data_IF_395693193559
#
_entry.id   IF_395693193559
#
_cell.length_a   1.000
_cell.length_b   1.000
_cell.length_c   1.000
_cell.angle_alpha   90.00
_cell.angle_beta   90.00
_cell.angle_gamma   90.00
#
_symmetry.space_group_name_H-M   'P 1'
#
loop_
_entity.id
_entity.type
_entity.pdbx_description
1 polymer ?
#
# COMPACT_ATOMS: atom_id res chain seq x y z
N UNK A 1 -26.36 3.26 12.05
CA UNK A 1 -25.43 3.38 13.56
C UNK A 1 -25.38 4.79 13.75
N UNK A 2 -26.33 5.16 14.64
CA UNK A 2 -26.32 6.47 15.28
C UNK A 2 -24.34 6.38 16.09
N UNK A 3 -23.99 7.52 15.59
CA UNK A 3 -22.59 7.73 16.54
C UNK A 3 -22.69 8.39 17.64
N UNK A 4 -22.55 7.73 18.83
CA UNK A 4 -22.88 8.63 19.93
C UNK A 4 -21.28 9.16 20.46
N UNK A 5 -20.60 9.33 19.47
CA UNK A 5 -19.19 10.03 20.12
C UNK A 5 -19.22 11.64 20.90
N UNK A 6 -20.31 12.16 20.08
CA UNK A 6 -20.59 13.40 20.78
C UNK A 6 -21.02 13.81 23.05
N UNK A 7 -21.40 12.20 22.75
CA UNK A 7 -21.86 12.36 24.40
C UNK A 7 -20.07 12.49 25.25
N UNK A 8 -18.97 12.57 24.53
CA UNK A 8 -17.48 12.49 24.73
C UNK A 8 -17.43 14.27 25.28
N UNK A 9 -18.04 14.96 24.34
CA UNK A 9 -17.69 16.15 24.50
C UNK A 9 -17.77 16.95 25.41
N UNK A 10 -19.21 16.65 26.38
CA UNK A 10 -19.17 17.43 27.55
C UNK A 10 -17.97 17.40 28.78
N UNK A 11 -16.83 15.92 28.38
CA UNK A 11 -15.70 15.42 29.13
C UNK A 11 -15.01 16.51 29.37
N UNK A 12 -14.86 17.61 28.01
CA UNK A 12 -14.30 18.76 28.15
C UNK A 12 -14.00 19.98 28.82
N UNK A 13 -15.56 19.90 29.32
CA UNK A 13 -15.52 20.55 30.85
C UNK A 13 -14.66 20.74 31.98
N UNK A 14 -14.57 19.14 31.77
CA UNK A 14 -13.79 18.63 33.53
C UNK A 14 -12.41 19.29 33.31
N UNK A 15 -11.42 19.61 32.57
CA UNK A 15 -10.26 19.92 33.30
C UNK A 15 -10.42 21.63 33.57
N UNK A 16 -11.52 22.23 32.83
CA UNK A 16 -12.28 23.61 33.35
C UNK A 16 -12.76 23.92 34.58
N UNK A 17 -13.58 23.08 34.95
CA UNK A 17 -14.31 23.03 36.33
C UNK A 17 -13.70 22.09 37.46
N UNK A 18 -12.15 21.85 36.86
CA UNK A 18 -11.45 21.39 38.22
C UNK A 18 -10.32 22.45 38.28
N UNK A 19 -10.11 22.74 37.42
CA UNK A 19 -9.48 24.04 37.56
C UNK A 19 -9.61 25.36 38.02
N UNK A 20 -11.09 25.64 38.17
CA UNK A 20 -11.52 26.46 38.75
C UNK A 20 -12.32 26.19 40.06
N UNK A 21 -12.39 24.80 40.41
CA UNK A 21 -12.25 24.22 41.96
C UNK A 21 -10.96 24.25 42.81
N UNK A 22 -9.96 24.17 41.91
CA UNK A 22 -8.79 23.99 42.50
C UNK A 22 -7.95 24.88 43.15
N UNK A 23 -8.15 26.32 42.47
CA UNK A 23 -7.37 27.51 42.72
C UNK A 23 -8.74 28.82 42.92
N UNK A 24 -9.52 27.93 44.02
CA UNK A 24 -9.59 29.09 45.41
C UNK A 24 -8.75 29.68 46.34
N UNK A 25 -7.70 30.39 45.75
CA UNK A 25 -6.82 30.63 46.51
C UNK A 25 -7.21 31.41 47.54
N UNK A 26 -6.66 30.95 48.91
CA UNK A 26 -6.89 32.12 49.89
C UNK A 26 -5.78 32.54 50.19
N UNK A 27 -5.60 33.74 49.43
CA UNK A 27 -4.41 34.87 49.48
C UNK A 27 -4.61 35.60 51.29
N UNK A 28 -4.24 34.97 51.71
CA UNK A 28 -3.65 35.59 52.97
C UNK A 28 -2.76 36.55 53.06
N UNK A 29 -2.84 37.66 52.54
CA UNK A 29 -1.88 38.97 53.04
C UNK A 29 -1.51 39.39 54.16
N UNK A 30 -0.11 38.70 54.53
CA UNK A 30 0.06 39.68 55.97
C UNK A 30 0.58 41.07 55.94
N UNK A 31 -0.25 41.81 56.30
CA UNK A 31 -0.12 43.20 56.11
C UNK A 31 0.94 43.10 57.66
N UNK A 32 2.38 43.33 56.87
CA UNK A 32 3.81 43.52 57.39
C UNK A 32 3.44 45.32 58.54
N UNK A 33 3.98 45.13 59.23
CA UNK A 33 4.32 45.90 60.60
C UNK A 33 3.59 46.89 60.68
N UNK A 34 2.72 47.28 61.04
CA UNK A 34 2.12 48.36 62.26
C UNK A 34 2.18 47.23 63.36
N UNK A 35 2.91 47.67 64.42
CA UNK A 35 3.23 47.41 65.83
C UNK A 35 1.69 47.79 66.60
N UNK A 36 0.98 48.83 66.34
CA UNK A 36 -0.17 49.20 66.86
C UNK A 36 -1.15 49.09 66.35
N UNK A 37 -1.90 47.73 65.43
CA UNK A 37 -2.83 47.70 65.04
C UNK A 37 -3.55 46.82 66.15
N UNK A 38 -4.44 47.19 66.74
CA UNK A 38 -5.31 46.22 67.57
C UNK A 38 -5.79 44.97 66.78
N UNK A 39 -5.69 43.12 67.14
CA UNK A 39 -5.32 42.17 66.18
C UNK A 39 -6.65 42.09 65.27
N UNK A 40 -6.72 42.40 63.80
CA UNK A 40 -7.74 41.66 63.24
C UNK A 40 -7.46 41.10 62.31
N UNK A 41 -8.48 40.24 62.50
CA UNK A 41 -8.44 38.41 62.10
C UNK A 41 -7.86 38.31 60.42
N UNK A 42 -7.07 37.81 59.63
CA UNK A 42 -6.68 37.74 58.23
C UNK A 42 -8.15 37.56 57.27
N UNK A 43 -8.21 38.48 57.18
CA UNK A 43 -9.58 37.93 56.01
C UNK A 43 -8.95 37.75 54.82
N UNK A 44 -9.45 36.42 54.26
CA UNK A 44 -9.39 35.54 53.12
C UNK A 44 -9.82 36.33 52.52
N UNK A 45 -9.21 37.20 50.91
CA UNK A 45 -10.26 37.52 50.11
C UNK A 45 -9.82 36.30 48.96
N UNK A 46 -11.20 36.07 48.56
CA UNK A 46 -11.30 34.78 47.23
C UNK A 46 -11.03 36.41 46.05
N UNK A 47 -9.70 35.79 45.36
CA UNK A 47 -9.59 36.55 43.73
C UNK A 47 -9.14 35.90 43.03
N UNK A 48 -9.96 35.60 42.26
CA UNK A 48 -9.93 34.65 40.97
C UNK A 48 -9.13 35.05 39.75
N UNK A 49 -8.13 34.71 39.56
CA UNK A 49 -7.03 34.73 38.64
C UNK A 49 -7.03 33.31 38.00
N UNK A 50 -6.67 33.81 36.55
CA UNK A 50 -6.50 32.59 35.81
C UNK A 50 -5.16 32.15 35.24
N UNK A 51 -4.46 31.68 36.81
CA UNK A 51 -3.16 31.50 36.42
C UNK A 51 -2.96 30.39 35.72
N UNK A 52 -1.92 29.41 34.71
CA UNK A 52 -1.46 28.70 33.95
C UNK A 52 -2.39 28.05 33.03
N UNK A 53 -2.85 29.28 32.19
CA UNK A 53 -3.88 29.26 31.23
C UNK A 53 -3.10 28.42 30.11
N UNK A 54 -1.99 28.27 29.89
CA UNK A 54 -1.27 27.03 29.21
C UNK A 54 -0.98 25.50 29.54
N UNK A 55 -1.28 25.33 30.41
CA UNK A 55 -1.56 23.83 31.15
C UNK A 55 -3.16 23.36 31.02
N UNK A 56 -4.07 24.58 31.03
CA UNK A 56 -5.06 24.56 31.00
C UNK A 56 -5.56 23.82 29.63
N UNK A 57 -5.34 24.80 28.59
CA UNK A 57 -4.73 24.77 27.11
C UNK A 57 -4.75 23.01 26.80
N UNK A 58 -3.32 23.33 26.96
CA UNK A 58 -2.81 21.70 26.71
C UNK A 58 -3.53 20.52 27.47
N UNK A 59 -3.99 20.54 28.36
CA UNK A 59 -5.10 19.14 29.08
C UNK A 59 -6.45 19.62 28.22
N UNK A 60 -7.10 20.64 28.04
CA UNK A 60 -8.30 20.49 26.66
C UNK A 60 -7.84 20.01 25.69
N UNK A 61 -6.42 20.03 25.00
CA UNK A 61 -5.95 19.92 23.49
C UNK A 61 -5.85 18.32 24.00
N UNK A 62 -5.03 17.57 25.01
CA UNK A 62 -5.28 16.09 25.22
C UNK A 62 -6.33 15.29 24.92
N UNK A 63 -7.61 15.76 26.04
CA UNK A 63 -8.53 15.64 25.87
C UNK A 63 -9.75 15.82 24.35
N UNK A 64 -9.76 16.47 23.91
CA UNK A 64 -10.13 16.84 22.52
C UNK A 64 -9.17 15.69 21.65
N UNK A 65 -7.89 15.30 21.66
CA UNK A 65 -7.24 14.59 20.53
C UNK A 65 -7.61 13.40 21.18
N UNK A 66 -7.60 12.68 22.15
CA UNK A 66 -8.22 11.70 22.62
C UNK A 66 -9.54 11.05 22.24
N UNK A 67 -11.05 12.02 22.30
CA UNK A 67 -11.61 12.29 21.96
C UNK A 67 -11.76 11.92 20.29
N UNK A 68 -11.19 12.70 19.50
CA UNK A 68 -10.92 12.43 17.83
C UNK A 68 -10.06 10.62 17.52
N UNK A 69 -9.56 10.51 18.59
CA UNK A 69 -8.76 9.40 18.09
C UNK A 69 -9.68 8.23 18.87
N UNK A 70 -10.40 8.13 19.79
CA UNK A 70 -12.03 7.25 19.84
C UNK A 70 -13.32 7.82 18.31
N UNK A 71 -13.10 8.81 17.96
CA UNK A 71 -14.08 8.72 16.91
C UNK A 71 -13.47 8.43 15.50
N UNK A 72 -12.38 8.51 15.25
CA UNK A 72 -12.11 8.15 14.02
C UNK A 72 -11.84 7.13 13.23
N UNK A 73 -12.11 5.94 14.13
CA UNK A 73 -12.73 4.81 13.33
C UNK A 73 -14.49 4.64 12.75
N UNK A 74 -15.24 5.57 13.75
CA UNK A 74 -16.35 5.82 13.33
C UNK A 74 -16.83 6.91 12.53
N UNK A 75 -16.66 7.75 12.47
CA UNK A 75 -16.63 8.91 11.93
C UNK A 75 -16.32 8.84 10.11
N UNK A 76 -16.85 9.06 8.99
CA UNK A 76 -16.58 9.29 7.97
C UNK A 76 -16.62 10.56 7.21
N UNK A 77 -15.48 11.05 7.77
CA UNK A 77 -14.62 12.34 7.14
C UNK A 77 -14.10 12.51 6.11
N UNK A 78 -13.99 11.74 5.12
CA UNK A 78 -13.90 12.06 3.56
C UNK A 78 -14.96 12.14 2.43
N UNK A 79 -14.40 13.03 2.03
CA UNK A 79 -15.45 13.64 0.85
C UNK A 79 -14.96 12.95 -0.44
N UNK A 80 -15.27 13.39 -1.43
CA UNK A 80 -14.84 13.03 -2.79
C UNK A 80 -13.67 12.83 -2.94
N UNK A 81 -13.07 11.88 -3.53
CA UNK A 81 -11.83 11.08 -3.36
C UNK A 81 -11.79 10.84 -4.96
N UNK A 82 -10.31 11.20 -5.69
CA UNK A 82 -9.75 10.37 -6.69
C UNK A 82 -8.16 9.89 -6.27
N UNK A 83 -8.41 8.56 -6.69
CA UNK A 83 -7.12 7.49 -7.01
C UNK A 83 -6.22 8.06 -7.83
N UNK A 84 -5.39 8.22 -8.07
CA UNK A 84 -4.42 8.25 -9.21
C UNK A 84 -2.93 7.02 -8.87
N UNK A 85 -2.94 6.31 -10.15
CA UNK A 85 -1.85 5.16 -10.17
C UNK A 85 -0.50 6.17 -10.28
N UNK A 86 0.53 5.68 -9.70
CA UNK A 86 1.54 6.29 -9.95
C UNK A 86 1.74 6.04 -11.35
N UNK A 87 2.56 6.82 -11.81
CA UNK A 87 3.18 6.62 -13.40
C UNK A 87 2.06 7.43 -14.08
N UNK A 88 0.66 7.49 -13.89
CA UNK A 88 -0.33 8.07 -14.59
C UNK A 88 0.12 9.36 -15.57
N UNK A 89 -0.42 9.87 -16.73
CA UNK A 89 -0.02 10.75 -17.38
C UNK A 89 -0.48 11.98 -16.50
N UNK A 90 -0.32 13.13 -16.83
CA UNK A 90 -0.44 14.26 -15.43
C UNK A 90 -1.66 15.08 -16.24
N UNK A 91 -1.71 15.16 -17.88
CA UNK A 91 -2.37 15.80 -18.81
C UNK A 91 -3.85 15.12 -18.90
N UNK A 92 -3.96 13.62 -19.37
CA UNK A 92 -4.95 12.69 -19.10
C UNK A 92 -5.52 12.85 -17.78
N UNK A 93 -4.96 12.73 -16.47
CA UNK A 93 -5.98 12.88 -15.16
C UNK A 93 -6.51 14.03 -15.54
N UNK A 94 -5.56 15.28 -15.64
CA UNK A 94 -6.47 15.96 -14.99
C UNK A 94 -7.67 16.07 -16.29
N UNK A 95 -7.91 15.74 -17.71
CA UNK A 95 -8.58 15.89 -18.04
C UNK A 95 -9.98 15.10 -17.88
N UNK A 96 -9.64 13.87 -17.14
CA UNK A 96 -10.70 12.83 -17.10
C UNK A 96 -11.53 13.07 -15.52
N UNK A 97 -10.46 13.68 -14.69
CA UNK A 97 -11.15 14.58 -13.47
C UNK A 97 -12.02 15.88 -14.24
N UNK A 98 -11.53 16.35 -14.59
CA UNK A 98 -12.56 17.43 -15.42
C UNK A 98 -13.96 17.33 -15.57
N UNK A 99 -13.66 16.31 -16.39
CA UNK A 99 -14.92 15.56 -16.97
C UNK A 99 -15.80 14.87 -16.33
N UNK A 100 -15.41 14.31 -15.57
CA UNK A 100 -16.19 13.40 -14.60
C UNK A 100 -16.68 14.51 -13.27
N UNK A 101 -16.09 15.59 -13.19
CA UNK A 101 -16.44 16.34 -12.05
C UNK A 101 -16.14 16.75 -11.01
N UNK A 102 -14.75 15.67 -10.47
CA UNK A 102 -14.13 16.00 -9.47
C UNK A 102 -12.94 16.69 -9.12
N UNK A 103 -13.06 18.10 -9.38
CA UNK A 103 -12.08 19.20 -9.27
C UNK A 103 -11.61 19.92 -8.02
N UNK A 104 -12.93 19.22 -7.26
CA UNK A 104 -12.78 19.65 -5.96
C UNK A 104 -11.99 18.79 -4.71
N UNK A 105 -12.01 17.39 -5.96
CA UNK A 105 -11.80 16.19 -4.64
C UNK A 105 -10.46 15.97 -4.34
N UNK A 106 -10.09 15.31 -3.49
CA UNK A 106 -9.08 15.08 -2.46
C UNK A 106 -8.40 14.10 -3.53
N UNK A 107 -6.46 14.07 -4.15
CA UNK A 107 -5.70 13.69 -4.86
C UNK A 107 -5.18 12.66 -3.96
N UNK A 108 -5.23 11.48 -4.04
CA UNK A 108 -4.25 10.19 -3.27
C UNK A 108 -3.08 9.42 -4.89
N UNK A 109 -2.08 9.89 -4.80
CA UNK A 109 -1.00 8.75 -5.57
C UNK A 109 -1.04 7.29 -4.95
N UNK A 110 -1.88 6.30 -5.63
CA UNK A 110 -1.08 5.29 -4.94
C UNK A 110 -0.85 4.12 -6.07
N UNK A 111 0.26 3.14 -5.64
CA UNK A 111 0.59 1.91 -6.46
C UNK A 111 -0.84 1.50 -7.20
N UNK A 112 -0.56 1.30 -8.83
CA UNK A 112 -1.90 0.94 -9.20
C UNK A 112 -2.43 -0.14 -8.99
N UNK A 113 -1.43 -1.27 -7.87
CA UNK A 113 -1.54 -3.00 -7.94
C UNK A 113 -2.71 -2.60 -6.52
N UNK A 114 -2.81 -1.77 -5.50
CA UNK A 114 -3.16 -1.44 -4.38
C UNK A 114 -4.46 -0.33 -4.45
N UNK A 115 -4.42 -0.02 -5.55
CA UNK A 115 -5.35 1.25 -5.86
C UNK A 115 -7.05 0.86 -5.88
N UNK A 116 -7.25 -0.30 -5.91
CA UNK A 116 -8.76 -1.14 -5.69
C UNK A 116 -8.93 -1.60 -4.44
N UNK A 117 -7.72 -2.24 -4.12
CA UNK A 117 -7.33 -3.23 -2.52
C UNK A 117 -7.47 -1.62 -1.45
N UNK A 118 -7.15 -0.74 -1.76
CA UNK A 118 -7.57 0.60 -0.35
C UNK A 118 -8.76 0.90 -0.36
N UNK A 119 -8.94 1.51 -1.74
CA UNK A 119 -10.96 1.86 -1.67
C UNK A 119 -11.52 0.72 -0.78
N UNK A 120 -11.46 -0.18 -1.42
CA UNK A 120 -11.90 -1.30 -0.32
C UNK A 120 -11.67 -1.90 1.16
N UNK A 121 -10.71 -1.16 1.39
CA UNK A 121 -10.40 -0.88 3.04
C UNK A 121 -11.01 0.57 3.47
N UNK A 122 -10.68 1.60 3.01
CA UNK A 122 -11.37 2.77 3.40
C UNK A 122 -12.39 3.32 3.23
N UNK A 123 -13.25 2.22 2.66
CA UNK A 123 -14.82 3.03 1.96
C UNK A 123 -15.32 3.53 3.12
N UNK A 124 -15.29 3.00 4.61
CA UNK A 124 -15.95 3.77 5.61
C UNK A 124 -15.53 4.65 6.37
N UNK A 125 -14.28 5.29 5.67
CA UNK A 125 -13.76 6.76 6.12
C UNK A 125 -14.34 7.69 5.34
N UNK A 126 -15.27 7.12 3.83
CA UNK A 126 -15.74 7.94 2.97
C UNK A 126 -17.00 8.44 3.77
N UNK A 127 -17.54 9.72 3.70
CA UNK A 127 -18.79 10.36 3.70
C UNK A 127 -20.47 9.60 2.97
N UNK A 128 -21.59 9.54 3.32
CA UNK A 128 -22.61 8.65 2.33
C UNK A 128 -22.91 9.38 1.30
N UNK A 129 -22.03 10.57 0.56
CA UNK A 129 -22.44 11.09 -0.49
C UNK A 129 -21.35 11.23 -1.74
N UNK A 130 -20.48 10.49 -0.63
CA UNK A 130 -18.90 10.44 -1.53
C UNK A 130 -18.69 9.72 -2.80
N UNK A 131 -18.32 10.74 -3.82
CA UNK A 131 -18.15 9.76 -5.03
C UNK A 131 -16.69 9.84 -5.36
N UNK A 132 -16.52 8.39 -5.90
CA UNK A 132 -14.82 7.96 -6.03
C UNK A 132 -14.87 8.01 -7.72
N UNK A 133 -13.54 7.70 -7.67
CA UNK A 133 -12.53 8.11 -9.23
C UNK A 133 -11.34 7.49 -9.33
N UNK A 134 -10.97 6.53 -10.04
CA UNK A 134 -9.96 5.41 -9.73
C UNK A 134 -9.29 5.53 -11.49
N UNK A 135 -8.00 6.52 -11.19
CA UNK A 135 -7.27 6.64 -13.04
C UNK A 135 -6.30 5.86 -12.74
N UNK A 136 -5.63 5.39 -14.50
CA UNK A 136 -4.46 4.81 -14.65
C UNK A 136 -3.95 3.90 -14.90
N UNK A 137 -3.12 2.73 -15.26
CA UNK A 137 -2.90 1.61 -15.44
C UNK A 137 -3.50 0.77 -14.33
N UNK A 138 -4.76 0.50 -14.27
CA UNK A 138 -5.21 -0.01 -13.44
C UNK A 138 -5.20 -2.00 -13.24
N UNK A 139 -4.44 -2.58 -12.92
CA UNK A 139 -4.73 -3.85 -13.50
C UNK A 139 -6.09 -4.90 -13.35
N UNK A 140 -6.52 -5.59 -14.28
CA UNK A 140 -7.76 -6.46 -14.49
C UNK A 140 -7.50 -7.26 -13.03
N UNK A 141 -8.75 -7.01 -11.70
CA UNK A 141 -8.51 -7.97 -11.14
C UNK A 141 -9.52 -8.96 -11.57
N UNK A 142 -9.11 -10.29 -10.99
CA UNK A 142 -9.40 -11.58 -11.00
C UNK A 142 -11.34 -12.25 -10.70
N UNK A 143 -11.34 -10.96 -10.16
CA UNK A 143 -12.67 -10.90 -9.74
C UNK A 143 -13.01 -9.62 -9.43
N UNK A 144 -14.55 -9.51 -10.38
CA UNK A 144 -14.97 -7.73 -10.15
C UNK A 144 -15.12 -7.22 -8.90
N UNK A 145 -14.54 -6.29 -8.04
CA UNK A 145 -14.74 -6.05 -7.07
C UNK A 145 -16.09 -5.06 -6.27
N UNK A 146 -16.66 -5.42 -5.20
CA UNK A 146 -17.90 -4.62 -5.02
C UNK A 146 -17.74 -4.46 -3.88
N UNK A 147 -18.21 -2.87 -4.33
CA UNK A 147 -18.21 -1.59 -3.51
C UNK A 147 -19.90 -1.07 -2.75
N UNK A 148 -19.43 -0.49 -1.50
CA UNK A 148 -20.32 -0.33 -0.94
C UNK A 148 -20.85 1.47 -1.69
N UNK A 149 -20.29 1.74 -2.77
CA UNK A 149 -20.12 3.26 -3.34
C UNK A 149 -20.03 3.26 -4.26
N UNK A 150 -20.64 3.91 -5.62
CA UNK A 150 -20.80 4.07 -6.46
C UNK A 150 -19.25 3.96 -7.17
N UNK A 151 -18.02 3.34 -7.96
CA UNK A 151 -16.88 3.46 -8.32
C UNK A 151 -16.64 3.93 -9.64
N UNK A 152 -16.00 4.91 -10.13
CA UNK A 152 -15.67 5.31 -11.55
C UNK A 152 -14.31 4.23 -12.13
N UNK A 153 -13.93 3.69 -12.85
CA UNK A 153 -12.94 3.48 -13.00
C UNK A 153 -12.36 3.86 -14.55
N UNK A 154 -11.63 4.82 -14.81
CA UNK A 154 -11.08 5.14 -16.05
C UNK A 154 -9.40 4.82 -16.11
N UNK A 155 -9.29 4.06 -16.94
CA UNK A 155 -7.74 3.50 -17.52
C UNK A 155 -6.87 4.12 -18.69
N UNK A 156 -5.78 4.29 -18.38
CA UNK A 156 -4.77 4.12 -19.53
C UNK A 156 -3.82 3.28 -19.28
N UNK A 157 -3.75 2.28 -20.67
CA UNK A 157 -2.50 1.39 -20.42
C UNK A 157 -1.33 1.92 -21.08
N UNK A 158 -0.64 1.70 -19.99
CA UNK A 158 0.73 1.89 -20.29
C UNK A 158 1.44 1.05 -21.70
N UNK A 159 1.43 1.73 -22.04
CA UNK A 159 2.16 0.81 -23.71
C UNK A 159 3.57 -0.31 -23.57
N UNK A 160 3.25 -1.55 -22.98
CA UNK A 160 3.97 -2.13 -22.48
C UNK A 160 5.25 -1.91 -23.30
N UNK A 161 6.52 -1.99 -22.45
CA UNK A 161 7.57 -1.57 -23.42
C UNK A 161 8.24 -3.53 -23.53
N UNK A 162 9.34 -4.00 -24.74
CA UNK A 162 9.68 -4.71 -25.23
C UNK A 162 10.46 -5.35 -24.26
N UNK A 163 10.66 -6.09 -23.06
CA UNK A 163 11.80 -6.96 -22.32
C UNK A 163 12.52 -7.85 -23.03
N UNK A 164 13.25 -6.91 -23.55
CA UNK A 164 14.79 -8.02 -24.34
C UNK A 164 15.49 -9.12 -23.22
N UNK A 165 14.90 -10.59 -23.52
CA UNK A 165 15.29 -12.23 -23.18
C UNK A 165 16.50 -12.31 -23.58
N UNK A 166 17.61 -12.40 -23.51
CA UNK A 166 18.78 -12.96 -23.84
C UNK A 166 19.47 -14.23 -23.65
N UNK A 167 19.33 -15.03 -25.38
CA UNK A 167 18.99 -16.61 -25.09
C UNK A 167 20.56 -16.89 -25.86
N UNK A 168 21.70 -18.06 -24.83
CA UNK A 168 22.43 -18.63 -25.56
C UNK A 168 22.05 -20.08 -25.85
N UNK A 169 22.18 -20.66 -26.74
CA UNK A 169 22.09 -21.97 -27.05
C UNK A 169 23.28 -22.78 -27.52
N UNK A 170 23.45 -24.05 -26.93
CA UNK A 170 24.18 -24.99 -27.12
C UNK A 170 23.62 -26.60 -27.69
N UNK A 171 23.27 -26.48 -28.92
CA UNK A 171 22.36 -27.70 -29.06
C UNK A 171 23.00 -28.24 -30.87
N UNK A 172 23.08 -29.55 -31.08
CA UNK A 172 23.23 -29.62 -32.48
C UNK A 172 22.18 -29.33 -33.05
N UNK A 173 20.68 -29.13 -32.65
CA UNK A 173 19.98 -28.76 -33.42
C UNK A 173 19.36 -27.08 -33.44
N UNK A 174 20.71 -26.42 -33.32
CA UNK A 174 20.47 -24.75 -32.77
C UNK A 174 19.09 -23.96 -33.95
N UNK A 175 19.11 -24.27 -35.17
CA UNK A 175 18.45 -23.76 -36.02
C UNK A 175 16.77 -24.32 -35.52
N UNK A 176 16.29 -25.42 -35.05
CA UNK A 176 14.94 -25.52 -34.36
C UNK A 176 14.80 -24.52 -33.07
N UNK A 177 15.79 -24.70 -32.60
CA UNK A 177 15.94 -23.70 -31.25
C UNK A 177 15.36 -22.20 -31.35
N UNK A 178 16.40 -22.20 -32.72
CA UNK A 178 15.90 -20.65 -33.20
C UNK A 178 14.53 -20.05 -33.91
N UNK A 179 14.19 -21.27 -34.34
CA UNK A 179 12.60 -20.96 -34.78
C UNK A 179 11.90 -20.75 -33.54
N UNK A 180 11.53 -21.94 -32.72
CA UNK A 180 11.03 -21.54 -31.88
C UNK A 180 11.13 -20.26 -31.04
N UNK A 181 12.31 -19.87 -30.55
CA UNK A 181 12.16 -18.23 -30.13
C UNK A 181 12.06 -17.34 -31.22
N UNK A 182 11.72 -17.22 -32.49
CA UNK A 182 11.53 -16.53 -33.58
C UNK A 182 9.67 -16.25 -33.43
N UNK A 183 9.38 -17.80 -32.93
CA UNK A 183 7.39 -17.60 -32.89
C UNK A 183 7.21 -16.97 -31.53
N UNK A 184 7.90 -16.37 -30.91
CA UNK A 184 7.32 -15.43 -28.99
C UNK A 184 6.82 -14.62 -30.21
N UNK A 185 5.63 -13.70 -30.57
CA UNK A 185 4.83 -12.81 -30.30
C UNK A 185 4.80 -12.28 -29.31
N UNK A 186 4.90 -10.97 -28.49
CA UNK A 186 4.56 -10.30 -27.70
C UNK A 186 5.76 -9.00 -26.55
N UNK A 187 5.36 -8.72 -26.04
CA UNK A 187 6.46 -7.72 -25.17
C UNK A 187 7.83 -8.80 -24.79
N UNK A 188 8.04 -9.77 -24.74
CA UNK A 188 9.26 -10.54 -24.51
C UNK A 188 9.61 -10.64 -25.85
N UNK A 189 10.71 -9.78 -25.92
CA UNK A 189 11.34 -9.97 -27.26
C UNK A 189 12.79 -10.77 -27.07
N UNK A 190 12.93 -11.94 -27.71
CA UNK A 190 14.04 -13.07 -27.61
C UNK A 190 15.33 -12.47 -28.55
N UNK A 191 16.58 -12.38 -28.05
CA UNK A 191 17.57 -12.15 -28.72
C UNK A 191 18.67 -13.37 -28.62
N UNK A 192 19.03 -14.36 -29.42
CA UNK A 192 19.95 -15.15 -29.11
C UNK A 192 21.38 -14.55 -29.61
N UNK A 193 21.97 -15.06 -28.43
CA UNK A 193 23.37 -14.59 -28.60
C UNK A 193 24.40 -15.64 -28.72
N UNK A 194 25.52 -15.41 -29.79
CA UNK A 194 26.06 -16.38 -30.00
C UNK A 194 27.18 -17.17 -29.08
N UNK A 195 27.25 -16.41 -27.94
CA UNK A 195 27.87 -16.74 -26.56
C UNK A 195 27.34 -16.35 -25.74
N UNK A 196 27.41 -17.16 -24.16
CA UNK A 196 26.84 -16.58 -23.02
C UNK A 196 27.77 -15.24 -22.07
N UNK A 197 26.68 -14.11 -21.84
CA UNK A 197 27.60 -12.97 -21.57
C UNK A 197 26.86 -12.63 -20.36
N UNK A 198 26.99 -11.37 -19.75
CA UNK A 198 26.70 -11.24 -18.72
C UNK A 198 25.02 -10.76 -18.33
N UNK A 199 24.83 -10.51 -19.66
CA UNK A 199 22.98 -10.24 -19.95
C UNK A 199 22.00 -11.68 -20.34
N UNK A 200 23.16 -12.88 -20.25
CA UNK A 200 22.45 -13.62 -20.56
C UNK A 200 21.73 -14.40 -19.82
N UNK A 201 20.35 -14.46 -19.78
CA UNK A 201 19.44 -15.01 -18.75
C UNK A 201 18.83 -16.20 -19.10
N UNK A 202 18.92 -17.06 -20.26
CA UNK A 202 18.48 -18.03 -20.49
C UNK A 202 19.36 -19.03 -21.46
N UNK A 203 20.37 -20.15 -20.95
CA UNK A 203 20.50 -20.97 -21.24
C UNK A 203 20.06 -22.51 -21.65
N UNK A 204 20.32 -22.63 -23.08
CA UNK A 204 19.54 -23.92 -23.93
C UNK A 204 20.86 -24.59 -24.15
N UNK A 205 20.89 -25.64 -23.34
CA UNK A 205 21.64 -27.11 -23.15
C UNK A 205 21.37 -28.36 -23.89
N UNK A 206 21.15 -28.43 -25.26
CA UNK A 206 20.45 -29.73 -25.89
C UNK A 206 21.94 -30.17 -26.09
N UNK A 207 22.55 -30.94 -24.71
CA UNK A 207 23.82 -32.24 -25.14
C UNK A 207 23.87 -32.30 -24.04
N UNK A 208 23.98 -34.15 -24.10
CA UNK A 208 24.13 -35.38 -23.39
C UNK A 208 25.41 -34.81 -21.97
N UNK A 209 25.97 -34.03 -22.55
CA UNK A 209 27.10 -33.79 -21.52
C UNK A 209 26.75 -32.66 -20.18
N UNK A 210 27.87 -32.43 -19.09
CA UNK A 210 27.19 -31.85 -18.26
C UNK A 210 27.96 -30.51 -18.71
N UNK A 211 26.93 -29.72 -18.56
CA UNK A 211 27.50 -28.00 -18.63
C UNK A 211 28.74 -28.19 -17.90
N UNK A 212 30.03 -26.98 -18.51
CA UNK A 212 31.10 -26.62 -18.09
C UNK A 212 30.87 -25.83 -16.60
N UNK A 213 31.52 -25.71 -15.14
CA UNK A 213 31.25 -25.32 -14.30
C UNK A 213 31.22 -24.24 -13.99
N UNK A 214 32.37 -23.36 -15.29
CA UNK A 214 31.86 -21.56 -15.23
C UNK A 214 31.12 -20.97 -16.04
N UNK A 215 29.80 -21.33 -16.57
CA UNK A 215 28.99 -20.86 -17.18
C UNK A 215 27.40 -21.23 -15.79
N UNK A 216 27.42 -19.65 -16.52
CA UNK A 216 26.36 -19.24 -15.18
C UNK A 216 25.05 -18.39 -16.05
N UNK A 217 23.67 -18.92 -15.68
CA UNK A 217 22.51 -18.28 -16.15
C UNK A 217 21.66 -18.21 -15.11
N UNK A 218 20.59 -17.33 -14.82
CA UNK A 218 19.89 -17.57 -13.89
C UNK A 218 18.45 -18.80 -14.12
N UNK A 219 18.57 -19.16 -15.63
CA UNK A 219 17.34 -20.22 -16.63
C UNK A 219 18.26 -20.83 -16.73
N UNK A 220 17.97 -22.29 -17.14
CA UNK A 220 18.52 -23.27 -17.88
C UNK A 220 17.44 -23.99 -18.65
N UNK A 221 17.48 -24.34 -20.00
CA UNK A 221 16.51 -25.27 -20.60
C UNK A 221 17.56 -26.48 -20.59
N UNK A 222 16.81 -27.52 -20.58
CA UNK A 222 17.95 -28.79 -21.08
C UNK A 222 16.64 -29.80 -21.47
N UNK A 223 17.16 -30.63 -22.83
CA UNK A 223 16.21 -31.54 -23.54
C UNK A 223 16.85 -33.19 -23.02
N UNK A 224 17.91 -33.31 -21.93
CA UNK A 224 18.92 -34.13 -21.70
C UNK A 224 18.65 -34.14 -19.96
N UNK A 225 17.90 -34.71 -19.59
CA UNK A 225 17.59 -34.82 -17.96
C UNK A 225 18.81 -35.07 -17.31
N UNK A 226 19.80 -36.22 -17.89
CA UNK A 226 20.73 -36.54 -17.31
C UNK A 226 21.66 -35.92 -17.46
N UNK A 227 21.93 -34.81 -18.18
CA UNK A 227 23.09 -33.60 -17.63
C UNK A 227 22.87 -32.71 -16.61
N UNK A 228 21.84 -33.30 -15.92
CA UNK A 228 21.88 -31.97 -14.26
C UNK A 228 20.97 -32.91 -13.23
N UNK A 229 21.57 -33.66 -12.47
CA UNK A 229 21.58 -34.16 -11.31
C UNK A 229 20.14 -33.88 -10.20
N UNK A 230 20.43 -32.38 -10.44
CA UNK A 230 19.50 -31.39 -9.79
C UNK A 230 17.74 -32.12 -10.17
N UNK A 231 17.41 -32.53 -11.49
CA UNK A 231 16.21 -33.19 -12.23
C UNK A 231 16.02 -34.12 -11.97
N UNK A 232 16.65 -35.25 -11.59
CA UNK A 232 16.61 -36.28 -10.68
C UNK A 232 14.90 -36.54 -9.85
N UNK A 233 14.68 -35.47 -9.07
CA UNK A 233 13.70 -35.32 -8.11
C UNK A 233 12.66 -34.37 -8.42
N UNK A 234 12.65 -33.76 -9.42
CA UNK A 234 12.22 -32.56 -9.79
C UNK A 234 10.62 -33.25 -9.98
N UNK A 235 9.30 -32.05 -9.92
CA UNK A 235 8.31 -32.33 -10.18
C UNK A 235 7.71 -31.52 -11.04
N UNK A 236 6.86 -32.71 -12.16
CA UNK A 236 6.57 -32.00 -13.32
C UNK A 236 5.58 -31.47 -13.39
N UNK A 237 5.23 -30.40 -13.89
CA UNK A 237 3.77 -29.49 -13.87
C UNK A 237 3.82 -28.82 -15.62
N UNK A 238 2.40 -29.29 -16.12
CA UNK A 238 2.30 -29.30 -17.22
C UNK A 238 2.74 -30.05 -18.42
N UNK A 239 3.32 -30.84 -18.12
CA UNK A 239 4.78 -31.80 -19.28
C UNK A 239 5.79 -30.80 -18.97
N UNK A 240 6.23 -29.51 -17.73
CA UNK A 240 7.93 -29.44 -18.31
C UNK A 240 8.29 -29.77 -16.60
N UNK A 241 9.02 -30.19 -16.32
CA UNK A 241 10.09 -30.87 -14.94
C UNK A 241 10.91 -28.97 -14.45
N UNK A 242 11.29 -29.43 -13.70
CA UNK A 242 12.03 -28.10 -13.17
C UNK A 242 12.48 -28.49 -11.74
N UNK A 243 13.63 -27.90 -11.54
CA UNK A 243 14.31 -28.26 -10.27
C UNK A 243 15.80 -26.17 -10.06
N UNK A 244 15.18 -25.92 -8.74
CA UNK A 244 15.99 -25.10 -8.10
C UNK A 244 17.25 -25.54 -7.68
N UNK A 245 18.37 -25.02 -8.31
CA UNK A 245 20.15 -25.55 -8.26
C UNK A 245 20.94 -24.29 -8.31
N UNK A 246 22.41 -24.73 -7.80
CA UNK A 246 23.27 -23.52 -7.59
C UNK A 246 23.65 -23.41 -8.75
N UNK A 247 23.68 -23.59 -9.83
CA UNK A 247 23.31 -22.99 -11.10
C UNK A 247 22.36 -21.78 -11.92
N UNK A 248 21.13 -21.99 -10.78
CA UNK A 248 19.48 -21.52 -11.77
C UNK A 248 18.74 -22.59 -11.57
N UNK A 249 17.66 -22.19 -11.93
CA UNK A 249 16.39 -22.95 -12.20
C UNK A 249 16.45 -23.72 -13.75
N UNK A 250 16.58 -24.81 -13.51
CA UNK A 250 16.65 -25.96 -14.60
C UNK A 250 15.03 -26.47 -15.06
N UNK A 251 14.79 -26.08 -16.25
CA UNK A 251 13.70 -26.84 -17.01
C UNK A 251 14.22 -27.63 -17.59
N UNK A 252 13.20 -28.73 -18.00
CA UNK A 252 13.09 -29.83 -18.92
C UNK A 252 11.77 -30.25 -19.58
N UNK A 253 11.57 -30.53 -20.58
CA UNK A 253 10.40 -30.91 -21.24
C UNK A 253 10.71 -32.23 -22.16
N UNK A 254 9.72 -33.12 -21.92
CA UNK A 254 9.29 -34.23 -22.80
C UNK A 254 8.44 -34.10 -24.12
N UNK A 255 8.32 -33.10 -24.14
CA UNK A 255 7.70 -32.72 -25.52
C UNK A 255 8.30 -32.18 -26.34
N UNK A 256 9.93 -32.25 -26.21
CA UNK A 256 10.93 -31.73 -27.20
C UNK A 256 11.60 -32.79 -27.61
N UNK A 257 11.46 -32.60 -29.36
CA UNK A 257 11.47 -31.58 -30.18
C UNK A 257 9.59 -31.42 -30.47
N UNK A 258 8.86 -30.42 -30.68
CA UNK A 258 7.49 -30.18 -30.99
C UNK A 258 6.92 -30.98 -32.08
N UNK A 259 6.17 -31.80 -32.37
CA UNK A 259 5.79 -32.20 -33.47
C UNK A 259 5.09 -31.78 -34.53
N UNK A 260 4.55 -29.90 -33.90
CA UNK A 260 4.07 -29.07 -34.75
C UNK A 260 3.96 -27.57 -34.18
N UNK A 261 3.90 -26.66 -35.23
CA UNK A 261 3.95 -24.99 -34.59
C UNK A 261 3.25 -24.70 -33.11
N UNK A 262 1.99 -25.72 -33.62
CA UNK A 262 0.94 -25.00 -32.40
C UNK A 262 1.59 -26.03 -31.10
N UNK A 263 2.30 -27.21 -31.18
CA UNK A 263 3.04 -27.74 -29.98
C UNK A 263 3.85 -27.10 -29.52
N UNK A 264 4.76 -26.49 -30.39
CA UNK A 264 5.87 -25.36 -30.22
C UNK A 264 5.66 -24.28 -29.90
N UNK A 265 4.65 -23.66 -29.80
CA UNK A 265 4.21 -22.19 -29.35
C UNK A 265 3.29 -22.71 -27.80
N UNK A 266 2.62 -23.78 -27.79
CA UNK A 266 2.08 -24.34 -26.42
C UNK A 266 3.32 -24.39 -25.00
N UNK A 267 4.10 -24.97 -25.68
CA UNK A 267 5.41 -25.48 -25.00
C UNK A 267 6.46 -24.07 -24.77
N UNK A 268 6.05 -23.15 -25.26
CA UNK A 268 7.26 -21.63 -24.74
C UNK A 268 6.11 -20.88 -24.36
N UNK A 269 4.59 -21.02 -24.41
CA UNK A 269 3.65 -19.74 -23.36
C UNK A 269 3.74 -21.16 -21.89
N UNK A 270 3.74 -22.48 -21.44
CA UNK A 270 3.98 -22.75 -20.56
C UNK A 270 4.90 -22.30 -20.13
N UNK A 271 6.40 -22.96 -20.38
CA UNK A 271 7.62 -22.26 -20.05
C UNK A 271 6.96 -20.65 -19.30
N UNK A 272 6.66 -19.99 -19.97
CA UNK A 272 6.82 -18.85 -19.96
C UNK A 272 5.71 -17.96 -18.83
N UNK A 273 4.60 -18.82 -18.82
CA UNK A 273 4.05 -18.80 -17.72
C UNK A 273 4.30 -19.27 -16.11
N UNK A 274 4.91 -20.81 -16.33
CA UNK A 274 5.48 -21.10 -14.90
C UNK A 274 6.80 -20.10 -14.75
N UNK A 275 7.01 -19.36 -15.10
CA UNK A 275 8.67 -18.64 -14.79
C UNK A 275 7.83 -16.88 -15.05
N UNK A 276 7.67 -16.50 -15.87
CA UNK A 276 7.17 -15.18 -15.52
C UNK A 276 6.11 -14.66 -14.90
N UNK A 277 5.12 -15.48 -15.08
CA UNK A 277 3.69 -15.20 -14.35
C UNK A 277 2.74 -14.50 -15.56
N UNK A 278 1.34 -14.48 -15.32
CA UNK A 278 0.56 -14.17 -15.75
C UNK A 278 1.11 -12.46 -15.69
N UNK A 279 1.06 -11.55 -17.75
CA UNK A 279 1.15 -10.51 -17.67
C UNK A 279 -0.23 -9.46 -16.77
N UNK A 280 -0.18 -8.71 -16.35
CA UNK A 280 -1.10 -8.18 -15.80
C UNK A 280 -1.86 -7.49 -16.64
N UNK A 281 -2.78 -7.56 -17.48
CA UNK A 281 -3.98 -6.59 -18.62
C UNK A 281 -4.35 -5.48 -17.34
N UNK A 282 -4.43 -4.33 -18.19
CA UNK A 282 -5.15 -3.15 -18.03
C UNK A 282 -6.37 -3.84 -17.91
N UNK A 283 -7.11 -3.36 -16.45
CA UNK A 283 -9.06 -3.17 -16.44
C UNK A 283 -9.86 -2.29 -17.69
N UNK A 284 -10.44 -2.49 -18.39
CA UNK A 284 -11.32 -1.70 -18.91
C UNK A 284 -11.82 -0.53 -18.44
N UNK A 285 -12.04 0.58 -18.92
CA UNK A 285 -12.86 1.65 -18.24
C UNK A 285 -14.26 1.15 -17.88
N UNK A 286 -14.60 1.78 -16.69
CA UNK A 286 -15.88 0.73 -15.75
C UNK A 286 -16.78 1.50 -15.22
N UNK A 287 -18.01 1.49 -15.03
CA UNK A 287 -18.82 2.05 -14.08
C UNK A 287 -19.34 1.04 -12.68
N UNK A 288 -18.51 0.69 -11.17
CA UNK A 288 -19.22 -0.36 -10.73
C UNK A 288 -20.14 0.55 -9.88
N UNK A 289 -21.60 -0.28 -9.71
CA UNK A 289 -22.28 -0.04 -8.98
C UNK A 289 -22.28 0.10 -7.55
N UNK A 290 -22.97 0.83 -6.52
CA UNK A 290 -22.96 0.22 -5.29
C UNK A 290 -23.76 -0.98 -4.83
N UNK A 291 -22.45 -1.94 -4.34
CA UNK A 291 -23.83 -3.28 -4.01
C UNK A 291 -23.92 -3.40 -1.91
N UNK A 292 -25.06 -4.03 -1.51
CA UNK A 292 -25.31 -3.74 -0.27
C UNK A 292 -24.19 -4.91 0.40
N UNK A 293 -22.89 -5.15 0.00
CA UNK A 293 -21.80 -5.91 0.32
C UNK A 293 -21.66 -5.80 1.79
N UNK A 294 -21.70 -6.47 3.11
CA UNK A 294 -21.23 -6.16 4.32
C UNK A 294 -20.08 -5.76 4.33
N UNK A 295 -20.13 -4.85 5.01
CA UNK A 295 -18.54 -4.06 5.41
C UNK A 295 -17.57 -5.46 5.97
N UNK A 296 -16.29 -5.21 5.06
CA UNK A 296 -15.20 -6.39 5.81
C UNK A 296 -15.00 -5.19 7.37
N UNK A 297 -14.59 -5.98 8.26
CA UNK A 297 -14.08 -5.51 9.40
C UNK A 297 -12.48 -4.72 9.56
N UNK A 298 -12.41 -4.59 10.35
CA UNK A 298 -11.17 -3.92 11.28
C UNK A 298 -9.97 -3.26 10.31
N UNK A 299 -10.65 -1.95 9.51
CA UNK A 299 -9.60 -0.90 9.07
C UNK A 299 -9.31 0.34 10.41
N UNK A 300 -7.88 0.66 10.91
CA UNK A 300 -7.43 1.39 11.63
C UNK A 300 -8.28 3.11 11.12
N UNK A 301 -8.90 3.31 11.76
CA UNK A 301 -9.22 4.77 11.21
C UNK A 301 -7.63 5.72 10.70
N UNK A 302 -7.96 6.46 10.21
CA UNK A 302 -6.83 7.14 8.82
C UNK A 302 -5.93 8.34 10.13
N UNK A 303 -6.42 8.48 10.88
CA UNK A 303 -5.78 9.34 11.40
C UNK A 303 -5.32 9.15 12.62
N UNK A 304 -5.31 7.74 12.99
CA UNK A 304 -5.06 7.15 14.48
C UNK A 304 -4.00 7.21 14.54
N UNK A 305 -3.04 6.81 13.91
CA UNK A 305 -1.04 6.83 14.07
C UNK A 305 -1.23 8.12 14.39
N UNK A 306 -1.47 9.24 13.71
CA UNK A 306 -1.27 10.36 13.83
C UNK A 306 -2.07 10.90 15.11
N UNK A 307 -3.31 11.31 15.63
CA UNK A 307 -3.50 11.42 16.95
C UNK A 307 -2.90 10.38 18.05
N UNK A 308 -2.20 9.04 17.58
CA UNK A 308 -1.66 8.41 18.83
C UNK A 308 0.09 9.55 18.97
N UNK A 309 0.29 9.84 17.92
CA UNK A 309 1.55 10.89 18.11
C UNK A 309 1.49 11.95 18.62
N UNK A 310 -0.23 12.75 18.78
CA UNK A 310 -0.28 13.86 19.07
C UNK A 310 -0.35 13.72 20.52
N UNK A 311 -1.24 12.75 20.85
CA UNK A 311 -1.34 12.84 22.45
C UNK A 311 0.12 12.34 23.01
N UNK A 312 1.30 11.32 22.59
CA UNK A 312 2.25 11.43 23.61
C UNK A 312 2.98 12.85 23.08
N UNK A 313 3.12 13.61 22.35
CA UNK A 313 3.60 14.81 22.63
C UNK A 313 3.02 15.83 23.47
N UNK A 314 1.18 15.83 23.57
CA UNK A 314 0.86 16.70 24.39
C UNK A 314 0.69 15.94 25.83
N UNK A 315 1.14 14.46 26.02
CA UNK A 315 1.29 14.26 27.48
C UNK A 315 3.04 14.45 27.72
N UNK A 316 3.44 14.85 26.96
CA UNK A 316 5.15 14.86 27.48
C UNK A 316 4.87 16.32 27.44
N UNK A 317 4.41 17.55 27.03
CA UNK A 317 4.38 18.62 27.38
C UNK A 317 3.45 18.92 28.36
N UNK A 318 2.42 18.14 28.75
CA UNK A 318 1.48 18.18 30.35
C UNK A 318 2.83 18.36 31.21
N UNK A 319 3.46 16.92 31.13
CA UNK A 319 4.80 16.77 32.14
C UNK A 319 5.72 17.79 32.35
N UNK A 320 6.59 18.37 30.90
CA UNK A 320 7.53 19.23 30.84
C UNK A 320 6.49 21.08 31.85
N UNK A 321 5.34 21.06 31.58
CA UNK A 321 4.66 22.11 32.20
C UNK A 321 4.70 21.90 33.40
N UNK A 322 4.29 20.89 33.82
CA UNK A 322 3.47 20.94 35.20
C UNK A 322 4.84 20.58 36.07
N UNK A 323 6.26 20.46 36.05
CA UNK A 323 7.38 20.17 36.25
C UNK A 323 8.18 21.16 35.88
N UNK A 324 8.26 22.25 35.04
CA UNK A 324 8.93 23.34 35.11
C UNK A 324 7.87 24.58 36.25
N UNK A 325 6.70 23.97 36.41
CA UNK A 325 5.63 24.87 37.43
C UNK A 325 6.06 24.56 38.77
N UNK A 326 6.74 23.31 39.29
CA UNK A 326 7.37 22.94 40.68
C UNK A 326 9.03 22.97 40.80
N UNK A 327 9.20 23.49 40.19
CA UNK A 327 10.75 24.53 40.24
C UNK A 327 10.30 25.46 40.65
#
# INVERSE_FOLDING_TARGET
MTSLWWFALPVLLLPIWWHRKKRVQVKAEPLASARFLPRTEPRQMRVWRWSDVLLLVVRCLLLACAIAWLADPVFPWRGDTVVVAEGSDARWVEREVQAAGYGAAARMPLPAQEALGWIRTHERELRPDARLLVLGDIPMPATLPQFRRPVMLRTQAEPIRPVETHVAIFSTRTPEWRRLFSALDGPLRVVVDARPGPKTELIVWDLPEAPPAGLRAPLWWTTDTGAFTELAQSKAVAGIRYADGARGRVWASTAWPPGDPAAARALLDTWRELHYGPAPYTAPPLDLAATNAPARGYASGALRAFLLWGLVALFALERMLTHARRR
#
